data_IF_861980501797
#
_entry.id   IF_861980501797
#
_cell.length_a   1.000
_cell.length_b   1.000
_cell.length_c   1.000
_cell.angle_alpha   90.00
_cell.angle_beta   90.00
_cell.angle_gamma   90.00
#
_symmetry.space_group_name_H-M   'P 1'
#
loop_
_entity.id
_entity.type
_entity.pdbx_description
1 polymer ?
#
# COMPACT_ATOMS: atom_id res chain seq x y z
N UNK A 1 -1.10 26.62 1.46
CA UNK A 1 -0.53 26.91 -0.21
C UNK A 1 0.91 26.69 -0.23
N UNK A 2 1.31 24.98 -0.21
CA UNK A 2 3.19 24.95 -1.03
C UNK A 2 3.43 25.07 -2.19
N UNK A 3 3.40 26.23 -2.54
CA UNK A 3 4.16 26.25 -4.14
C UNK A 3 5.08 25.14 -4.14
N UNK A 4 4.83 24.65 -4.53
CA UNK A 4 6.08 23.18 -5.19
C UNK A 4 6.48 23.84 -6.40
N UNK A 5 7.86 24.64 -6.72
CA UNK A 5 8.50 24.87 -7.65
C UNK A 5 8.80 23.63 -8.42
N UNK A 6 7.64 23.65 -9.80
CA UNK A 6 8.11 22.38 -10.51
C UNK A 6 9.37 22.78 -11.15
N UNK A 7 10.46 21.93 -11.52
CA UNK A 7 11.63 22.04 -12.29
C UNK A 7 10.79 22.52 -14.01
N UNK A 8 11.75 23.71 -14.25
CA UNK A 8 11.27 23.69 -15.54
C UNK A 8 11.62 22.56 -16.86
N UNK A 9 12.43 21.96 -16.57
CA UNK A 9 12.11 20.63 -17.67
C UNK A 9 10.94 19.51 -17.19
N UNK A 10 10.26 19.46 -16.37
CA UNK A 10 9.22 18.91 -15.81
C UNK A 10 8.07 19.73 -16.75
N UNK A 11 8.05 21.02 -16.29
CA UNK A 11 6.54 21.76 -17.13
C UNK A 11 6.68 21.43 -18.43
N UNK A 12 8.12 21.78 -19.21
CA UNK A 12 8.43 21.48 -20.20
C UNK A 12 7.81 20.15 -21.14
N UNK A 13 8.07 19.07 -20.38
CA UNK A 13 7.56 17.62 -21.07
C UNK A 13 6.28 17.52 -20.59
N UNK A 14 5.40 18.25 -19.44
CA UNK A 14 4.11 18.21 -19.27
C UNK A 14 3.24 18.81 -20.28
N UNK A 15 3.80 20.36 -20.39
CA UNK A 15 3.17 20.78 -21.28
C UNK A 15 2.89 20.41 -22.74
N UNK A 16 4.30 19.70 -23.27
CA UNK A 16 4.14 18.55 -24.84
C UNK A 16 3.53 17.64 -24.68
N UNK A 17 3.31 16.96 -23.59
CA UNK A 17 2.88 15.51 -23.47
C UNK A 17 1.18 16.02 -23.23
N UNK A 18 0.84 16.85 -22.64
CA UNK A 18 -0.97 16.73 -22.16
C UNK A 18 -1.72 16.31 -22.95
N UNK A 19 -1.58 17.19 -24.40
CA UNK A 19 -2.20 17.21 -25.17
C UNK A 19 -3.20 15.93 -25.75
N UNK A 20 -1.95 14.85 -25.61
CA UNK A 20 -2.02 12.83 -26.12
C UNK A 20 -2.37 12.40 -24.92
N UNK A 21 -2.21 12.69 -23.67
CA UNK A 21 -2.26 12.09 -22.72
C UNK A 21 -3.94 12.42 -21.86
N UNK A 22 -4.34 13.60 -22.02
CA UNK A 22 -5.45 13.70 -22.28
C UNK A 22 -6.04 13.10 -23.28
N UNK A 23 -6.43 13.23 -24.02
CA UNK A 23 -7.12 11.95 -25.10
C UNK A 23 -6.89 10.80 -25.16
N UNK A 24 -5.98 10.10 -24.40
CA UNK A 24 -5.53 8.50 -23.66
C UNK A 24 -6.87 8.42 -22.83
N UNK A 25 -6.45 9.70 -22.19
CA UNK A 25 -7.33 9.39 -20.31
C UNK A 25 -8.95 10.14 -20.83
N UNK A 26 -8.89 9.99 -21.79
CA UNK A 26 -10.78 10.50 -22.29
C UNK A 26 -11.27 11.59 -21.32
N UNK A 27 -10.55 12.52 -20.46
CA UNK A 27 -10.53 13.85 -19.55
C UNK A 27 -12.19 14.51 -20.10
N UNK A 28 -12.57 14.85 -21.05
CA UNK A 28 -13.79 15.30 -21.84
C UNK A 28 -14.97 14.54 -21.33
N UNK A 29 -14.88 13.16 -21.05
CA UNK A 29 -16.12 12.28 -20.34
C UNK A 29 -15.93 12.58 -18.72
N UNK A 30 -14.94 12.76 -18.08
CA UNK A 30 -15.19 13.16 -16.97
C UNK A 30 -14.79 14.19 -16.62
N UNK A 31 -14.77 15.17 -17.44
CA UNK A 31 -14.68 17.00 -17.23
C UNK A 31 -13.87 17.65 -16.19
N UNK A 32 -12.51 16.49 -16.68
CA UNK A 32 -11.71 17.25 -16.26
C UNK A 32 -10.79 18.26 -17.59
N UNK A 33 -10.51 19.41 -16.65
CA UNK A 33 -9.98 20.92 -18.28
C UNK A 33 -8.46 20.17 -18.20
N UNK A 34 -8.17 20.52 -19.36
CA UNK A 34 -6.35 20.76 -19.24
C UNK A 34 -5.28 21.06 -18.45
N UNK A 35 -6.09 22.21 -17.67
CA UNK A 35 -5.38 22.69 -17.06
C UNK A 35 -5.07 22.01 -15.58
N UNK A 36 -6.08 21.35 -15.25
CA UNK A 36 -6.62 20.35 -14.08
C UNK A 36 -5.91 19.45 -14.34
N UNK A 37 -5.36 18.79 -15.35
CA UNK A 37 -4.77 17.60 -15.70
C UNK A 37 -3.28 17.82 -15.55
N UNK A 38 -3.14 19.20 -16.55
CA UNK A 38 -1.57 19.27 -16.42
C UNK A 38 -0.94 19.37 -15.08
N UNK A 39 -1.71 19.87 -14.07
CA UNK A 39 -1.40 20.24 -12.79
C UNK A 39 -1.85 18.83 -11.56
N UNK A 40 -2.21 17.83 -12.41
CA UNK A 40 -2.09 16.41 -11.78
C UNK A 40 -1.11 15.49 -12.25
N UNK A 41 -0.33 15.74 -13.42
CA UNK A 41 0.45 15.29 -14.35
C UNK A 41 1.99 15.79 -13.67
N UNK A 42 2.31 17.60 -12.94
CA UNK A 42 3.29 18.04 -12.46
C UNK A 42 3.48 17.73 -10.78
N UNK A 43 2.25 18.10 -10.35
CA UNK A 43 1.88 16.97 -8.89
C UNK A 43 2.81 15.15 -8.97
N UNK A 44 2.42 14.72 -9.83
CA UNK A 44 3.04 13.26 -9.87
C UNK A 44 4.25 13.45 -10.30
N UNK A 45 4.91 14.01 -11.78
CA UNK A 45 6.05 14.46 -11.60
C UNK A 45 6.98 14.19 -10.82
N UNK A 46 6.63 15.53 -10.06
CA UNK A 46 7.23 16.08 -9.08
C UNK A 46 7.79 14.83 -7.81
N UNK A 47 7.02 14.13 -7.51
CA UNK A 47 7.13 12.94 -6.66
C UNK A 47 7.80 11.91 -7.31
N UNK A 48 8.10 11.89 -8.59
CA UNK A 48 8.92 10.65 -9.01
C UNK A 48 10.36 10.79 -9.01
N UNK A 49 11.17 12.06 -9.29
CA UNK A 49 12.05 12.53 -9.06
C UNK A 49 12.58 14.10 -9.41
N UNK A 50 12.93 14.15 -8.46
CA UNK A 50 13.33 15.80 -8.49
C UNK A 50 14.53 15.92 -9.47
N UNK A 51 15.59 15.16 -9.65
CA UNK A 51 16.52 15.32 -10.71
C UNK A 51 16.19 14.43 -12.30
N UNK A 52 15.38 14.09 -12.19
CA UNK A 52 14.98 12.95 -13.89
C UNK A 52 15.51 14.32 -14.70
N UNK A 53 15.78 13.47 -15.97
CA UNK A 53 15.92 14.16 -17.39
C UNK A 53 14.42 14.01 -17.80
N UNK A 54 14.45 15.07 -18.93
CA UNK A 54 13.14 15.21 -20.03
C UNK A 54 12.86 13.90 -20.44
N UNK A 55 13.97 12.91 -20.84
CA UNK A 55 13.62 11.48 -21.63
C UNK A 55 13.17 10.88 -20.64
N UNK A 56 13.56 10.27 -19.10
CA UNK A 56 13.15 9.95 -18.14
C UNK A 56 11.70 9.89 -17.83
N UNK A 57 11.37 11.28 -17.71
CA UNK A 57 10.06 11.90 -17.48
C UNK A 57 9.10 11.64 -18.34
N UNK A 58 9.25 11.70 -19.83
CA UNK A 58 8.05 10.96 -21.00
C UNK A 58 8.20 9.46 -20.44
N UNK A 59 9.43 8.71 -20.70
CA UNK A 59 9.16 7.39 -20.50
C UNK A 59 8.43 7.28 -19.21
N UNK A 60 8.47 7.87 -17.83
CA UNK A 60 7.30 7.76 -16.98
C UNK A 60 6.48 8.13 -17.20
N UNK A 61 5.74 9.28 -17.76
CA UNK A 61 4.59 9.57 -18.03
C UNK A 61 3.41 8.53 -19.08
N UNK A 62 4.22 8.09 -20.10
CA UNK A 62 3.98 7.14 -20.73
C UNK A 62 3.34 5.85 -20.39
N UNK A 63 4.31 5.21 -19.44
CA UNK A 63 4.33 4.09 -18.21
C UNK A 63 3.00 4.03 -17.39
N UNK A 64 2.31 5.33 -17.37
CA UNK A 64 1.09 5.54 -15.99
C UNK A 64 0.11 5.07 -17.32
N UNK A 65 -0.81 4.55 -16.03
CA UNK A 65 -2.55 4.43 -16.42
C UNK A 65 -3.45 5.70 -16.19
N UNK A 66 -3.12 6.34 -17.38
CA UNK A 66 -3.76 7.74 -16.97
C UNK A 66 -4.49 7.93 -17.13
N UNK A 67 -5.85 7.26 -17.53
CA UNK A 67 -7.31 7.00 -17.59
C UNK A 67 -7.75 6.92 -16.44
N UNK A 68 -7.25 5.94 -15.20
CA UNK A 68 -7.28 5.86 -13.99
C UNK A 68 -6.73 7.00 -13.22
N UNK A 69 -5.57 7.53 -13.91
CA UNK A 69 -5.13 8.53 -12.69
C UNK A 69 -6.57 9.61 -12.80
N UNK A 70 -6.90 9.81 -14.21
CA UNK A 70 -7.68 10.91 -14.50
C UNK A 70 -9.03 11.05 -13.89
N UNK A 71 -9.46 9.44 -14.15
CA UNK A 71 -10.14 8.99 -13.16
C UNK A 71 -11.08 9.38 -11.90
N UNK A 72 -9.56 8.99 -10.94
CA UNK A 72 -8.98 8.87 -9.37
C UNK A 72 -9.95 9.87 -9.27
N UNK A 73 -8.60 11.26 -9.86
CA UNK A 73 -8.42 12.85 -9.83
C UNK A 73 -9.63 13.85 -9.76
N UNK A 74 -10.60 12.99 -10.77
CA UNK A 74 -11.61 13.38 -10.92
C UNK A 74 -12.87 13.53 -10.07
N UNK A 75 -12.69 12.14 -9.23
CA UNK A 75 -13.69 11.90 -8.44
C UNK A 75 -13.14 12.36 -7.22
N UNK A 76 -11.77 12.00 -6.88
CA UNK A 76 -11.22 13.10 -5.72
C UNK A 76 -11.48 14.78 -5.80
N UNK A 77 -12.29 15.03 -7.17
CA UNK A 77 -12.20 16.59 -6.66
C UNK A 77 -14.14 16.84 -6.91
N UNK A 78 -14.47 15.52 -6.62
CA UNK A 78 -16.10 15.91 -6.25
C UNK A 78 -16.86 15.64 -8.05
N UNK A 79 -16.39 15.68 -9.20
CA UNK A 79 -16.99 14.85 -10.33
C UNK A 79 -18.29 13.82 -10.43
N UNK A 80 -19.17 14.36 -10.20
CA UNK A 80 -20.45 13.45 -10.03
C UNK A 80 -20.42 12.25 -11.39
N UNK A 81 -20.03 12.89 -12.39
CA UNK A 81 -19.81 11.98 -13.83
C UNK A 81 -18.55 10.59 -13.80
N UNK A 82 -17.16 11.04 -13.07
CA UNK A 82 -16.29 10.34 -12.74
C UNK A 82 -17.16 9.69 -12.01
N UNK A 83 -17.57 10.01 -10.52
CA UNK A 83 -18.15 8.61 -9.71
C UNK A 83 -18.82 8.18 -10.21
N UNK A 84 -19.61 8.50 -10.97
CA UNK A 84 -20.77 7.23 -11.77
C UNK A 84 -19.79 6.28 -12.44
N UNK A 85 -19.09 7.11 -13.29
CA UNK A 85 -18.20 5.76 -14.11
C UNK A 85 -17.19 4.65 -12.92
N UNK A 86 -16.69 5.61 -11.98
CA UNK A 86 -15.92 4.60 -10.47
C UNK A 86 -16.94 3.67 -10.01
N UNK A 87 -18.30 4.26 -9.94
CA UNK A 87 -18.88 2.76 -9.17
C UNK A 87 -19.46 1.70 -10.18
N UNK A 88 -19.59 2.26 -10.98
CA UNK A 88 -19.89 1.27 -11.99
C UNK A 88 -18.62 0.23 -12.62
N UNK A 89 -17.62 0.87 -12.13
CA UNK A 89 -16.44 -0.16 -12.53
C UNK A 89 -15.71 -0.73 -11.41
N UNK A 90 -16.12 -0.54 -10.09
CA UNK A 90 -15.45 -0.60 -9.49
C UNK A 90 -16.17 -1.58 -8.07
N UNK A 91 -17.78 -1.29 -8.17
CA UNK A 91 -18.56 -1.38 -7.02
C UNK A 91 -18.43 -2.72 -6.70
N UNK A 92 -18.80 -3.79 -7.65
CA UNK A 92 -18.95 -5.29 -7.28
C UNK A 92 -17.39 -5.55 -7.05
N UNK A 93 -16.16 -4.86 -7.61
CA UNK A 93 -14.95 -5.65 -7.26
C UNK A 93 -14.51 -5.41 -6.11
N UNK A 94 -14.80 -4.11 -5.47
CA UNK A 94 -14.52 -3.98 -4.58
C UNK A 94 -15.41 -4.35 -3.33
N UNK A 95 -16.65 -4.80 -3.28
CA UNK A 95 -17.45 -5.54 -2.41
C UNK A 95 -16.51 -6.66 -2.44
N UNK A 96 -16.22 -7.76 -3.23
CA UNK A 96 -15.63 -9.15 -3.80
C UNK A 96 -14.58 -8.78 -3.35
N UNK A 97 -13.49 -7.55 -3.23
CA UNK A 97 -12.46 -7.99 -2.25
C UNK A 97 -12.79 -7.24 -0.67
N UNK A 98 -13.40 -6.92 -0.23
CA UNK A 98 -14.09 -7.25 1.01
C UNK A 98 -14.52 -8.25 1.49
N UNK A 99 -15.25 -8.63 0.42
CA UNK A 99 -15.82 -10.24 1.43
C UNK A 99 -14.90 -11.29 1.98
N UNK A 100 -14.02 -11.23 0.89
CA UNK A 100 -12.85 -12.17 0.89
C UNK A 100 -11.69 -11.44 2.07
N UNK A 101 -12.13 -10.13 2.32
CA UNK A 101 -11.08 -10.18 3.64
C UNK A 101 -11.53 -10.42 4.88
N UNK A 102 -13.11 -9.61 4.96
CA UNK A 102 -14.03 -9.65 6.10
C UNK A 102 -14.66 -11.37 6.08
N UNK A 103 -14.76 -12.18 4.99
CA UNK A 103 -15.45 -13.31 5.57
C UNK A 103 -16.65 -13.24 5.77
N UNK A 104 -17.38 -12.43 6.19
CA UNK A 104 -18.69 -12.14 6.50
C UNK A 104 -18.98 -10.92 5.57
N UNK A 105 -20.20 -11.41 5.08
CA UNK A 105 -20.82 -10.30 4.95
C UNK A 105 -22.01 -9.24 5.41
N UNK A 106 -21.80 -9.09 6.53
CA UNK A 106 -22.20 -7.68 6.91
C UNK A 106 -20.77 -7.33 6.99
N UNK A 107 -19.82 -7.81 7.75
CA UNK A 107 -17.94 -6.93 8.11
C UNK A 107 -17.93 -6.16 6.72
N UNK A 108 -18.10 -7.20 5.61
CA UNK A 108 -17.56 -7.03 3.87
C UNK A 108 -18.30 -5.79 3.80
N UNK A 109 -20.00 -5.49 3.78
CA UNK A 109 -20.36 -4.32 3.36
C UNK A 109 -19.87 -3.06 4.33
N UNK A 110 -19.82 -3.64 5.69
CA UNK A 110 -19.44 -2.06 6.71
C UNK A 110 -17.95 -1.73 6.23
N UNK A 111 -16.70 -2.57 5.63
CA UNK A 111 -15.58 -2.35 4.94
C UNK A 111 -15.62 -1.79 4.07
N UNK A 112 -16.62 -1.93 3.28
CA UNK A 112 -16.82 -1.12 1.64
C UNK A 112 -17.42 0.19 1.61
N UNK A 113 -18.12 0.25 2.76
CA UNK A 113 -19.34 1.61 3.07
C UNK A 113 -18.06 2.38 3.46
N UNK A 114 -16.81 2.08 4.75
CA UNK A 114 -16.10 2.83 5.19
C UNK A 114 -15.44 3.52 4.36
N UNK A 115 -14.43 2.77 3.34
CA UNK A 115 -13.97 2.54 2.32
C UNK A 115 -14.32 4.03 1.07
N UNK A 116 -15.33 3.77 0.73
CA UNK A 116 -16.06 4.56 0.15
C UNK A 116 -16.56 5.87 0.64
N UNK A 117 -16.55 6.27 1.99
CA UNK A 117 -16.25 7.27 2.28
C UNK A 117 -15.04 8.10 2.51
N UNK A 118 -14.09 7.06 2.90
CA UNK A 118 -12.90 7.58 2.37
C UNK A 118 -12.30 7.99 0.93
N UNK A 119 -12.86 7.40 0.69
CA UNK A 119 -12.68 7.73 -1.24
C UNK A 119 -13.72 9.02 -1.33
N UNK A 120 -14.58 8.75 -1.18
CA UNK A 120 -15.32 9.70 -1.58
C UNK A 120 -14.91 11.72 -0.68
N UNK A 121 -14.05 11.08 0.46
CA UNK A 121 -13.65 12.37 1.44
C UNK A 121 -14.33 12.92 2.16
N UNK A 122 -15.39 12.43 3.16
CA UNK A 122 -16.25 13.01 4.31
C UNK A 122 -15.27 14.00 5.03
N UNK A 123 -14.45 14.24 4.92
CA UNK A 123 -13.48 14.49 6.22
C UNK A 123 -12.87 15.70 5.22
N UNK A 124 -13.39 16.47 6.16
CA UNK A 124 -12.29 17.77 5.94
C UNK A 124 -11.60 18.12 6.60
N UNK A 125 -10.28 18.62 5.73
CA UNK A 125 -8.76 19.31 6.35
C UNK A 125 -8.68 20.49 6.38
N UNK A 126 -8.86 21.94 7.05
CA UNK A 126 -8.61 23.15 6.69
C UNK A 126 -9.67 23.71 5.75
N UNK A 127 -10.80 23.37 6.04
CA UNK A 127 -12.33 23.73 4.80
C UNK A 127 -11.89 22.95 3.30
N UNK A 128 -11.41 21.98 3.37
CA UNK A 128 -10.67 21.48 2.05
C UNK A 128 -11.53 19.69 2.23
N UNK A 129 -11.52 19.02 1.19
CA UNK A 129 -12.21 17.72 1.08
C UNK A 129 -10.89 16.86 1.23
N UNK A 130 -11.01 15.80 1.86
CA UNK A 130 -9.54 15.03 1.84
C UNK A 130 -10.24 13.93 1.36
N UNK A 131 -9.79 13.69 0.10
CA UNK A 131 -10.08 11.88 -0.46
C UNK A 131 -8.81 11.46 -0.63
N UNK A 132 -9.07 10.12 -0.27
CA UNK A 132 -7.72 9.01 -0.19
C UNK A 132 -7.81 8.68 -2.47
N UNK A 133 -8.13 9.49 -3.07
CA UNK A 133 -8.22 8.94 -4.21
C UNK A 133 -7.16 10.17 -4.88
N UNK A 134 -6.97 11.23 -4.45
CA UNK A 134 -5.97 12.29 -4.50
C UNK A 134 -4.44 11.70 -4.21
N UNK A 135 -4.43 10.65 -3.41
CA UNK A 135 -2.93 9.87 -3.43
C UNK A 135 -2.68 9.19 -4.86
N UNK A 136 -3.90 8.67 -5.42
CA UNK A 136 -3.58 7.50 -6.35
C UNK A 136 -2.35 8.29 -7.50
N UNK A 137 -1.13 7.48 -8.20
CA UNK A 137 -0.27 8.01 -8.89
C UNK A 137 -0.55 7.58 -10.33
N UNK A 138 -1.21 6.75 -10.71
CA UNK A 138 -1.23 6.12 -12.15
C UNK A 138 -0.21 5.08 -12.15
N UNK A 139 0.54 4.87 -11.34
CA UNK A 139 2.14 3.63 -11.23
C UNK A 139 1.44 2.30 -11.25
N UNK A 140 0.33 1.94 -10.95
CA UNK A 140 -0.54 0.66 -10.98
C UNK A 140 -1.56 0.77 -11.34
N UNK A 141 -2.72 -0.45 -10.86
CA UNK A 141 -4.09 -0.33 -11.58
C UNK A 141 -4.42 0.41 -10.38
N UNK A 142 -5.81 0.93 -10.79
CA UNK A 142 -6.36 1.63 -9.85
C UNK A 142 -7.48 0.63 -8.99
N UNK A 143 -7.65 -0.72 -9.44
CA UNK A 143 -8.05 -1.73 -8.68
C UNK A 143 -7.26 -2.52 -7.62
N UNK A 144 -5.82 -2.26 -7.85
CA UNK A 144 -5.27 -3.52 -7.09
C UNK A 144 -4.42 -2.19 -6.30
N UNK A 145 -4.18 -0.71 -6.68
CA UNK A 145 -4.28 0.19 -5.17
C UNK A 145 -5.32 0.60 -4.14
N UNK A 146 -6.86 -0.22 -4.85
CA UNK A 146 -8.00 0.21 -3.66
C UNK A 146 -8.01 -0.98 -3.32
N UNK A 147 -7.80 -2.26 -3.61
CA UNK A 147 -7.60 -3.55 -2.67
C UNK A 147 -6.59 -3.20 -1.63
N UNK A 148 -5.63 -2.83 -1.64
CA UNK A 148 -4.54 -2.32 -0.96
C UNK A 148 -4.74 -1.39 0.15
N UNK A 149 -5.64 -0.36 -0.35
CA UNK A 149 -6.23 0.74 0.74
C UNK A 149 -7.62 -0.43 1.75
N UNK A 150 -8.01 -0.97 0.83
CA UNK A 150 -9.13 -1.95 1.58
C UNK A 150 -8.54 -2.45 2.52
N UNK A 151 -7.49 -3.39 2.06
CA UNK A 151 -6.63 -4.25 3.47
C UNK A 151 -6.38 -3.52 4.13
N UNK A 152 -5.52 -2.42 4.30
CA UNK A 152 -4.93 -1.17 4.96
C UNK A 152 -6.50 -0.64 6.14
N UNK A 153 -7.39 -0.81 5.67
CA UNK A 153 -8.32 -0.01 6.62
C UNK A 153 -8.69 -1.81 7.21
N UNK A 154 -9.07 -2.71 6.82
CA UNK A 154 -9.03 -4.04 7.62
C UNK A 154 -8.48 -3.80 8.65
N UNK A 155 -7.07 -4.30 8.42
CA UNK A 155 -6.10 -4.14 8.99
C UNK A 155 -6.13 -2.80 10.57
N UNK A 156 -5.85 -1.88 10.23
CA UNK A 156 -6.70 -0.72 10.91
C UNK A 156 -7.76 -0.73 11.78
N UNK A 157 -8.85 -1.42 11.45
CA UNK A 157 -9.89 -1.83 11.86
C UNK A 157 -9.96 -2.75 13.12
N UNK A 158 -9.33 -3.93 12.83
CA UNK A 158 -9.05 -4.80 13.66
C UNK A 158 -7.83 -4.63 14.85
N UNK A 159 -7.11 -4.13 14.50
CA UNK A 159 -6.10 -3.17 15.39
C UNK A 159 -6.74 -2.24 16.54
N UNK A 160 -7.59 -1.68 15.82
CA UNK A 160 -8.57 -0.82 17.11
C UNK A 160 -9.76 -1.36 17.97
N UNK A 161 -10.47 -2.35 17.30
CA UNK A 161 -11.18 -3.53 18.00
C UNK A 161 -10.05 -4.57 18.65
N UNK A 162 -8.98 -4.88 18.73
CA UNK A 162 -7.92 -5.51 19.46
C UNK A 162 -7.72 -4.61 20.63
N UNK A 163 -7.47 -3.52 20.60
CA UNK A 163 -7.32 -2.49 21.42
C UNK A 163 -8.60 -2.48 22.37
N UNK A 164 -9.63 -1.75 21.85
CA UNK A 164 -10.71 -2.07 22.70
C UNK A 164 -10.44 -3.38 23.62
N UNK A 165 -10.74 -4.33 23.07
CA UNK A 165 -11.05 -6.22 23.57
C UNK A 165 -10.00 -5.79 24.76
N UNK A 166 -8.77 -5.53 24.48
CA UNK A 166 -7.73 -5.36 25.63
C UNK A 166 -7.72 -4.31 26.58
N UNK A 167 -8.51 -3.41 26.89
CA UNK A 167 -8.93 -2.23 27.75
C UNK A 167 -9.62 -3.25 28.41
N UNK A 168 -10.60 -3.66 27.89
CA UNK A 168 -11.57 -4.74 28.86
C UNK A 168 -11.72 -5.84 28.81
N UNK A 169 -10.42 -6.70 28.65
CA UNK A 169 -10.10 -8.09 28.94
C UNK A 169 -8.91 -7.68 30.54
N UNK A 170 -8.19 -6.72 31.01
CA UNK A 170 -8.09 -6.40 32.02
C UNK A 170 -9.31 -6.55 32.81
N UNK A 171 -10.14 -7.04 32.37
CA UNK A 171 -11.75 -6.60 33.12
C UNK A 171 -12.33 -8.02 33.45
N UNK A 172 -12.19 -9.23 32.39
CA UNK A 172 -12.48 -10.57 32.31
C UNK A 172 -12.13 -11.32 31.18
N UNK A 173 -11.85 -12.83 31.80
CA UNK A 173 -11.44 -13.50 31.19
C UNK A 173 -12.03 -14.50 30.18
N UNK A 174 -11.65 -14.84 29.28
CA UNK A 174 -11.68 -15.80 28.19
C UNK A 174 -13.24 -15.44 27.18
N UNK A 175 -12.23 -15.45 25.71
CA UNK A 175 -13.35 -15.84 24.73
C UNK A 175 -12.33 -16.49 23.49
N UNK A 176 -12.20 -17.61 23.42
CA UNK A 176 -11.27 -18.23 22.27
C UNK A 176 -12.40 -18.12 21.31
N UNK A 177 -11.89 -17.38 19.83
CA UNK A 177 -12.59 -17.44 18.55
C UNK A 177 -11.76 -18.23 17.50
N UNK A 178 -12.33 -19.90 17.49
CA UNK A 178 -12.20 -20.66 16.41
C UNK A 178 -12.03 -20.12 15.40
N UNK A 179 -10.91 -20.07 14.10
CA UNK A 179 -10.76 -19.44 12.71
C UNK A 179 -11.58 -20.68 11.52
N UNK A 180 -12.51 -20.41 11.19
CA UNK A 180 -13.48 -21.21 10.19
C UNK A 180 -11.88 -21.82 9.01
N UNK A 181 -12.72 -22.53 8.57
CA UNK A 181 -11.91 -23.46 6.93
C UNK A 181 -11.86 -23.06 5.87
N UNK A 182 -11.15 -22.31 5.23
CA UNK A 182 -11.24 -21.90 3.99
C UNK A 182 -11.93 -22.74 2.40
N UNK A 183 -12.76 -22.88 2.03
CA UNK A 183 -13.19 -23.12 0.85
C UNK A 183 -11.87 -22.77 -0.38
N UNK A 184 -11.65 -23.75 -1.18
CA UNK A 184 -10.78 -23.26 -2.31
C UNK A 184 -11.22 -22.26 -3.03
N UNK A 185 -10.45 -21.18 -3.49
CA UNK A 185 -11.03 -20.27 -4.67
C UNK A 185 -9.86 -20.61 -5.61
N UNK A 186 -10.29 -20.33 -7.10
CA UNK A 186 -9.39 -19.94 -8.14
C UNK A 186 -7.84 -20.34 -7.98
N UNK A 187 -6.99 -21.38 -8.40
CA UNK A 187 -5.89 -21.54 -7.84
C UNK A 187 -4.55 -20.15 -8.41
N UNK A 188 -4.14 -19.66 -7.48
CA UNK A 188 -2.98 -18.47 -7.35
C UNK A 188 -2.22 -19.37 -8.38
N UNK A 189 -1.37 -18.75 -8.98
CA UNK A 189 -0.20 -19.31 -9.85
C UNK A 189 0.93 -19.66 -8.94
N UNK A 190 0.94 -21.02 -9.24
CA UNK A 190 2.31 -21.42 -8.06
C UNK A 190 3.80 -20.89 -8.07
N UNK A 191 3.72 -20.35 -8.99
CA UNK A 191 5.15 -19.80 -9.02
C UNK A 191 5.46 -18.55 -8.12
N UNK A 192 3.95 -17.28 -7.98
CA UNK A 192 3.76 -16.60 -7.22
C UNK A 192 4.06 -17.38 -5.76
N UNK A 193 3.42 -18.26 -5.33
CA UNK A 193 3.48 -19.04 -3.89
C UNK A 193 5.08 -19.17 -3.90
N UNK A 194 5.83 -19.83 -4.81
CA UNK A 194 6.93 -20.11 -4.60
C UNK A 194 8.18 -19.01 -4.50
N UNK A 195 7.65 -18.11 -5.12
CA UNK A 195 8.58 -16.81 -5.23
C UNK A 195 8.31 -16.03 -4.23
N UNK A 196 7.39 -15.99 -3.20
CA UNK A 196 6.79 -15.16 -2.36
C UNK A 196 7.52 -15.99 -0.95
N UNK A 197 7.30 -17.71 -0.69
CA UNK A 197 7.84 -18.28 0.19
C UNK A 197 9.43 -18.44 0.44
N UNK A 198 9.68 -18.26 -0.90
CA UNK A 198 11.40 -17.92 -1.46
C UNK A 198 12.32 -16.74 -0.36
N UNK A 199 11.36 -15.76 -0.47
CA UNK A 199 11.72 -14.10 -0.51
C UNK A 199 11.87 -14.10 1.26
N UNK A 200 10.61 -14.80 1.71
CA UNK A 200 10.24 -14.52 3.06
C UNK A 200 11.43 -15.48 3.78
N UNK A 201 11.22 -16.66 3.29
CA UNK A 201 12.54 -17.63 4.02
C UNK A 201 14.18 -16.91 4.40
N UNK A 202 14.57 -15.68 3.47
CA UNK A 202 15.34 -15.22 3.12
C UNK A 202 15.63 -13.98 4.03
N UNK A 203 14.10 -14.01 4.65
CA UNK A 203 14.59 -12.72 5.82
C UNK A 203 15.46 -12.50 6.79
N UNK A 204 16.01 -11.48 7.05
CA UNK A 204 16.38 -11.36 8.66
C UNK A 204 15.63 -11.68 9.76
N UNK A 205 16.08 -12.29 10.64
CA UNK A 205 15.45 -12.41 11.99
C UNK A 205 14.94 -11.17 12.55
N UNK A 206 15.50 -10.01 12.46
CA UNK A 206 14.69 -8.81 13.00
C UNK A 206 13.95 -8.36 11.93
N UNK A 207 13.86 -8.04 10.82
CA UNK A 207 13.20 -7.93 9.72
C UNK A 207 12.17 -8.73 10.11
N UNK A 208 12.06 -10.03 9.90
CA UNK A 208 11.08 -11.00 10.26
C UNK A 208 10.49 -11.18 11.49
N UNK A 209 10.74 -10.51 13.06
CA UNK A 209 9.72 -10.13 13.70
C UNK A 209 9.01 -8.27 13.50
N UNK A 210 9.67 -8.08 13.08
CA UNK A 210 8.97 -6.40 12.78
C UNK A 210 7.87 -6.87 12.02
N UNK A 211 7.80 -7.62 10.78
CA UNK A 211 6.95 -7.91 9.90
C UNK A 211 5.72 -8.86 10.63
N UNK A 212 6.30 -9.74 11.29
CA UNK A 212 5.00 -10.48 12.45
C UNK A 212 4.64 -9.47 13.60
N UNK A 213 5.33 -8.60 14.17
CA UNK A 213 4.56 -7.88 15.74
C UNK A 213 3.73 -6.87 14.52
N UNK A 214 4.65 -6.20 12.87
CA UNK A 214 3.19 -5.46 12.83
C UNK A 214 1.95 -6.06 12.11
N UNK A 215 2.23 -7.17 11.17
CA UNK A 215 0.74 -7.98 10.71
C UNK A 215 0.34 -9.01 10.82
N UNK A 216 0.38 -9.73 11.89
CA UNK A 216 0.15 -10.97 12.19
C UNK A 216 -0.47 -10.36 14.22
N UNK A 217 0.70 -10.12 15.03
CA UNK A 217 0.12 -9.47 16.07
C UNK A 217 -0.32 -8.14 16.43
N UNK A 218 -1.02 -7.47 15.10
CA UNK A 218 -1.43 -6.12 15.29
C UNK A 218 -1.09 -4.98 16.29
N UNK A 219 0.40 -5.43 16.56
CA UNK A 219 1.27 -4.08 17.16
C UNK A 219 1.44 -3.01 16.18
N UNK A 220 1.13 -1.55 17.27
CA UNK A 220 1.62 -0.39 16.57
C UNK A 220 2.74 -0.16 16.39
N UNK A 221 3.20 1.19 15.21
CA UNK A 221 4.51 1.44 15.54
C UNK A 221 5.10 1.75 16.27
N UNK A 222 4.94 2.84 17.64
CA UNK A 222 5.01 3.15 18.67
C UNK A 222 5.37 1.88 19.89
N UNK A 223 4.89 0.74 19.56
CA UNK A 223 4.65 -0.45 20.61
C UNK A 223 6.26 -1.85 20.09
N UNK A 224 6.35 -1.68 18.70
CA UNK A 224 7.38 -2.38 17.97
C UNK A 224 8.78 -1.25 18.40
N UNK A 225 8.37 0.14 18.03
CA UNK A 225 9.25 1.20 18.47
C UNK A 225 10.20 0.97 19.79
N UNK A 226 9.26 1.11 20.63
CA UNK A 226 9.46 0.81 22.30
C UNK A 226 10.16 -0.98 22.93
N UNK A 227 9.53 -1.34 21.86
CA UNK A 227 10.50 -3.12 21.88
C UNK A 227 11.79 -3.27 21.10
N UNK A 228 11.52 -2.24 20.44
CA UNK A 228 13.26 -2.57 19.78
C UNK A 228 14.15 -1.39 20.41
N UNK A 229 13.86 -0.36 21.77
CA UNK A 229 14.39 1.19 21.74
C UNK A 229 15.19 1.86 20.62
N UNK A 230 13.97 2.10 19.05
CA UNK A 230 13.77 2.77 18.79
C UNK A 230 12.88 3.67 18.42
N UNK A 231 12.95 4.82 17.62
CA UNK A 231 11.76 6.02 17.46
C UNK A 231 11.08 5.59 16.43
N UNK A 232 9.80 5.50 16.74
CA UNK A 232 8.33 5.26 16.05
C UNK A 232 8.81 5.42 14.64
N UNK A 233 9.41 6.02 14.02
CA UNK A 233 9.48 7.17 12.80
C UNK A 233 10.46 5.86 12.16
N UNK A 234 11.82 5.80 12.79
CA UNK A 234 12.52 4.72 12.54
C UNK A 234 11.73 2.71 11.97
N UNK A 235 10.65 2.71 12.95
CA UNK A 235 9.75 1.43 12.35
C UNK A 235 9.03 1.65 11.27
N UNK A 236 8.47 3.11 10.59
CA UNK A 236 7.56 3.23 9.79
C UNK A 236 8.64 3.28 8.37
N UNK A 237 9.56 3.62 8.60
CA UNK A 237 10.76 3.69 7.52
C UNK A 237 11.42 2.35 7.20
N UNK A 238 11.53 1.46 8.19
CA UNK A 238 12.01 0.36 8.27
C UNK A 238 10.70 -0.65 7.42
N UNK A 239 9.61 -0.80 7.57
CA UNK A 239 8.62 -1.13 7.40
C UNK A 239 8.53 -0.99 5.77
N UNK A 240 8.16 0.35 5.31
CA UNK A 240 8.14 0.85 4.12
C UNK A 240 9.56 0.16 3.26
N UNK A 241 10.26 0.15 3.96
CA UNK A 241 11.99 -0.26 2.67
C UNK A 241 11.79 -1.74 2.53
N UNK A 242 11.40 -2.43 3.76
CA UNK A 242 11.02 -4.15 3.51
C UNK A 242 9.70 -4.28 2.71
N UNK A 243 8.86 -3.64 2.58
CA UNK A 243 7.65 -3.51 1.81
C UNK A 243 8.26 -3.43 0.22
N UNK A 244 8.80 -2.51 0.05
CA UNK A 244 9.64 -2.43 -1.60
C UNK A 244 10.81 -3.40 -1.83
N UNK A 245 11.76 -3.64 -0.94
CA UNK A 245 12.18 -4.89 -0.85
C UNK A 245 11.70 -6.36 -1.11
N UNK A 246 10.64 -6.84 -0.27
CA UNK A 246 9.82 -7.50 -0.72
C UNK A 246 9.23 -7.82 -2.22
N UNK A 247 8.67 -6.74 -2.55
CA UNK A 247 8.35 -6.47 -3.61
C UNK A 247 9.23 -6.69 -5.36
N UNK A 248 10.05 -6.52 -4.71
CA UNK A 248 11.43 -6.06 -6.01
C UNK A 248 11.85 -7.51 -5.70
N UNK A 249 11.86 -8.41 -4.78
CA UNK A 249 12.65 -9.75 -4.40
C UNK A 249 11.93 -10.75 -4.89
N UNK A 250 10.11 -10.82 -5.12
CA UNK A 250 9.15 -11.69 -5.16
C UNK A 250 9.25 -11.26 -7.30
N UNK A 251 9.29 -10.09 -7.45
CA UNK A 251 9.05 -9.57 -9.23
C UNK A 251 10.48 -10.31 -9.59
N UNK A 252 11.54 -10.21 -8.84
CA UNK A 252 12.82 -10.78 -9.61
C UNK A 252 12.91 -12.46 -9.63
N UNK A 253 12.31 -12.76 -8.46
CA UNK A 253 12.21 -14.58 -8.13
C UNK A 253 10.78 -14.60 -9.33
N UNK A 254 10.03 -14.31 -9.86
CA UNK A 254 8.56 -14.64 -10.67
C UNK A 254 9.77 -14.19 -12.43
N UNK A 255 10.39 -13.91 -12.07
CA UNK A 255 11.10 -13.36 -13.85
C UNK A 255 12.30 -14.77 -13.76
N UNK A 256 13.45 -14.95 -13.01
CA UNK A 256 13.55 -16.11 -13.07
C UNK A 256 12.93 -17.58 -13.01
N UNK A 257 11.75 -17.12 -13.00
CA UNK A 257 10.69 -18.75 -13.25
C UNK A 257 10.07 -18.13 -14.39
N UNK A 258 10.42 -17.38 -15.40
CA UNK A 258 10.47 -17.27 -17.26
C UNK A 258 8.52 -16.50 -17.36
N UNK A 259 8.44 -15.64 -16.16
CA UNK A 259 7.28 -14.45 -16.39
C UNK A 259 8.14 -12.97 -17.00
N UNK A 260 7.51 -12.41 -17.70
CA UNK A 260 8.05 -11.09 -18.14
C UNK A 260 7.30 -10.56 -17.41
N UNK A 261 8.03 -9.24 -17.50
CA UNK A 261 7.95 -7.86 -16.32
C UNK A 261 6.31 -7.58 -16.20
N UNK A 262 5.41 -8.06 -17.37
CA UNK A 262 3.75 -7.28 -17.43
C UNK A 262 3.70 -8.50 -16.87
N UNK A 263 3.86 -9.87 -16.90
CA UNK A 263 3.22 -11.33 -16.47
C UNK A 263 2.98 -10.96 -14.86
N UNK A 264 4.58 -10.47 -14.40
CA UNK A 264 5.11 -10.58 -12.98
C UNK A 264 4.58 -9.28 -12.23
N UNK A 265 4.35 -8.59 -12.66
CA UNK A 265 3.49 -7.17 -12.22
C UNK A 265 1.92 -7.51 -11.79
N UNK A 266 1.38 -7.87 -13.04
CA UNK A 266 -0.12 -8.21 -12.95
C UNK A 266 -0.45 -9.35 -11.94
N UNK A 267 0.64 -10.47 -11.80
CA UNK A 267 0.98 -11.89 -11.39
C UNK A 267 0.47 -11.53 -9.59
N UNK A 268 1.25 -9.97 -9.39
CA UNK A 268 1.49 -9.94 -7.81
C UNK A 268 0.52 -8.93 -7.24
N UNK A 269 -0.38 -8.33 -8.27
CA UNK A 269 -1.81 -7.87 -7.89
C UNK A 269 -2.89 -8.61 -8.08
N UNK A 270 -2.54 -10.00 -7.99
CA UNK A 270 -3.72 -11.61 -7.64
C UNK A 270 -3.98 -11.32 -5.98
N UNK A 271 -4.80 -11.56 -5.27
CA UNK A 271 -5.37 -11.73 -3.77
C UNK A 271 -4.07 -12.39 -3.08
N UNK A 272 -3.38 -11.66 -2.49
CA UNK A 272 -2.31 -12.87 -1.14
C UNK A 272 -2.62 -13.86 -0.62
N UNK A 273 -4.32 -14.06 -0.37
CA UNK A 273 -4.78 -15.06 0.10
C UNK A 273 -5.25 -16.09 -0.89
N UNK A 274 -5.09 -15.80 -2.13
CA UNK A 274 -5.33 -16.82 -3.01
C UNK A 274 -4.00 -17.79 -3.24
N UNK A 275 -3.05 -16.86 -2.46
CA UNK A 275 -1.85 -18.13 -2.42
C UNK A 275 -1.97 -18.64 -1.13
N UNK A 276 -1.13 -20.24 -1.60
CA UNK A 276 -1.07 -20.88 -1.08
C UNK A 276 -0.14 -21.04 0.51
N UNK A 277 0.55 -19.62 0.86
CA UNK A 277 1.59 -19.10 1.20
C UNK A 277 1.18 -19.23 2.80
N UNK A 278 1.77 -20.01 3.47
CA UNK A 278 1.40 -19.96 5.34
C UNK A 278 2.34 -18.46 6.00
N UNK A 279 1.60 -17.02 5.18
CA UNK A 279 2.59 -16.16 6.23
C UNK A 279 2.91 -16.31 7.81
N UNK A 280 1.81 -16.98 8.36
CA UNK A 280 2.10 -16.90 9.83
C UNK A 280 3.33 -18.02 9.62
N UNK A 281 3.38 -19.36 9.45
CA UNK A 281 4.96 -20.55 9.85
C UNK A 281 5.60 -19.42 9.17
N UNK A 282 5.59 -18.78 7.81
CA UNK A 282 7.00 -18.33 7.26
C UNK A 282 7.50 -16.91 8.33
N UNK A 283 6.75 -16.26 8.53
CA UNK A 283 6.80 -15.09 9.98
C UNK A 283 6.87 -15.60 11.22
N UNK A 284 6.64 -17.00 11.72
CA UNK A 284 7.12 -17.45 13.01
C UNK A 284 8.41 -17.74 13.42
N UNK A 285 8.66 -17.54 14.48
CA UNK A 285 10.42 -17.86 14.80
C UNK A 285 10.09 -18.87 15.85
N UNK A 286 11.23 -19.88 15.71
CA UNK A 286 11.34 -21.18 16.51
C UNK A 286 11.97 -20.81 17.92
N UNK A 287 12.08 -19.93 18.47
CA UNK A 287 12.86 -19.15 19.62
C UNK A 287 12.69 -17.88 19.85
N UNK A 288 12.21 -17.32 20.76
CA UNK A 288 11.88 -16.11 21.95
C UNK A 288 13.36 -15.46 21.19
N UNK A 289 13.78 -14.03 20.76
CA UNK A 289 15.06 -13.72 20.19
C UNK A 289 15.83 -13.54 21.39
N UNK A 290 16.61 -14.28 21.58
CA UNK A 290 17.62 -14.68 22.54
C UNK A 290 18.17 -13.07 22.51
N UNK A 291 18.32 -11.81 23.53
CA UNK A 291 18.90 -10.89 24.09
C UNK A 291 18.97 -10.26 22.87
N UNK A 292 19.00 -8.35 22.39
CA UNK A 292 19.58 -7.99 21.27
C UNK A 292 20.40 -7.74 21.91
N UNK A 293 22.00 -8.26 21.72
CA UNK A 293 23.31 -8.03 21.77
C UNK A 293 23.66 -6.31 21.98
N UNK A 294 24.05 -6.19 23.06
CA UNK A 294 24.37 -4.84 23.31
C UNK A 294 25.74 -4.29 22.94
N UNK A 295 25.67 -4.39 21.36
CA UNK A 295 27.08 -3.70 21.16
C UNK A 295 26.68 -2.93 21.00
N UNK A 296 28.03 -2.43 21.32
CA UNK A 296 28.90 -1.29 21.64
C UNK A 296 27.76 -0.18 22.20
N UNK A 297 28.88 0.25 23.79
CA UNK A 297 28.93 1.26 24.50
C UNK A 297 29.85 1.28 25.62
N UNK A 298 30.84 0.37 25.00
CA UNK A 298 32.35 -0.37 25.70
C UNK A 298 33.68 0.44 24.77
N UNK A 299 33.87 1.11 24.18
CA UNK A 299 34.98 2.10 24.04
C UNK A 299 34.84 3.32 23.70
N UNK A 300 34.66 3.89 25.36
CA UNK A 300 35.27 5.18 25.87
C UNK A 300 35.34 5.52 26.93
N UNK A 301 36.00 4.59 28.07
CA UNK A 301 36.29 4.46 28.97
C UNK A 301 37.61 4.18 29.26
N UNK A 302 38.73 4.38 28.40
CA UNK A 302 39.98 4.10 28.60
C UNK A 302 40.87 4.96 27.97
N UNK A 303 41.06 6.23 28.09
CA UNK A 303 42.29 7.03 27.84
C UNK A 303 42.14 8.38 28.38
N UNK A 304 42.49 8.46 29.67
CA UNK A 304 42.72 9.45 30.52
C UNK A 304 42.64 9.41 31.97
N UNK A 305 43.52 8.73 32.32
CA UNK A 305 44.52 9.10 33.43
C UNK A 305 45.90 8.17 33.33
N UNK A 306 46.89 9.28 33.03
CA UNK A 306 48.44 8.79 32.86
C UNK A 306 49.08 10.34 32.35
#
# INVERSE_FOLDING_TARGET
>A
MSSHISSPALQAVVDEQVPELRAKASCEKIGLSAQSFSEILLEVGSKYSASASAGELRTFFLSLRVDELALARACAAGNNSAWEIFLTRFREKLYLAALRIAREDSAARDLADTLYADLYGISTRDGQRVSKLASYTGRGSLEGWLRTVLAQEYVNRYRRTKRLVSLEEESEEGLQFAAPEAQPSVSADTRVEQATDEVLAHLSPEDRAVLAAYYLDGRTLAEIARMLGVHESTISRKLDKLAKSLRKQILAGLARRGMSRRQAEEAIEVDVRDLKVDIRRSLAQDSPPDSFSKKTVEARVREGEG
#
